data_IF_495743229796
#
_entry.id   IF_495743229796
#
_cell.length_a   1.000
_cell.length_b   1.000
_cell.length_c   1.000
_cell.angle_alpha   90.00
_cell.angle_beta   90.00
_cell.angle_gamma   90.00
#
_symmetry.space_group_name_H-M   'P 1'
#
loop_
_entity.id
_entity.type
_entity.pdbx_description
1 polymer ?
#
# COMPACT_ATOMS: atom_id res chain seq x y z
N UNK A 1 -11.36 -17.00 8.18
CA UNK A 1 -12.84 -16.94 7.64
C UNK A 1 -14.30 -17.57 8.53
N UNK A 2 -14.90 -16.49 8.08
CA UNK A 2 -16.35 -16.83 8.88
C UNK A 2 -17.33 -17.52 8.33
N UNK A 3 -17.62 -18.82 8.48
CA UNK A 3 -18.70 -19.43 7.72
C UNK A 3 -20.32 -19.63 7.68
N UNK A 4 -20.64 -18.14 8.58
CA UNK A 4 -21.60 -17.24 8.95
C UNK A 4 -21.78 -17.01 7.34
N UNK A 5 -21.14 -15.81 6.76
CA UNK A 5 -21.01 -14.77 6.12
C UNK A 5 -21.25 -15.14 4.68
N UNK A 6 -20.24 -16.70 4.34
CA UNK A 6 -20.60 -17.70 2.96
C UNK A 6 -21.56 -18.19 3.07
N UNK A 7 -22.30 -18.72 3.92
CA UNK A 7 -23.56 -19.11 4.17
C UNK A 7 -24.42 -18.45 3.65
N UNK A 8 -24.55 -16.86 4.14
CA UNK A 8 -25.44 -15.84 3.57
C UNK A 8 -25.39 -15.86 2.51
N UNK A 9 -23.66 -15.41 1.93
CA UNK A 9 -23.54 -14.79 0.51
C UNK A 9 -24.44 -15.81 -1.09
N UNK A 10 -24.26 -16.97 -0.50
CA UNK A 10 -24.41 -18.71 -1.16
C UNK A 10 -26.01 -18.26 -1.25
N UNK A 11 -26.68 -18.16 -0.63
CA UNK A 11 -28.13 -17.77 -0.28
C UNK A 11 -28.77 -16.71 -0.38
N UNK A 12 -28.12 -15.23 -1.07
CA UNK A 12 -29.06 -14.31 -1.02
C UNK A 12 -28.15 -14.22 -2.95
N UNK A 13 -26.90 -14.73 -3.69
CA UNK A 13 -26.16 -14.54 -4.67
C UNK A 13 -26.10 -15.56 -5.36
N UNK A 14 -26.28 -16.99 -5.27
CA UNK A 14 -25.99 -18.56 -5.46
C UNK A 14 -24.82 -18.74 -6.26
N UNK A 15 -24.64 -19.26 -6.61
CA UNK A 15 -23.40 -19.73 -7.55
C UNK A 15 -23.08 -18.64 -8.85
N UNK A 16 -23.46 -17.78 -8.91
CA UNK A 16 -23.30 -16.87 -10.14
C UNK A 16 -23.28 -15.63 -9.88
N UNK A 17 -22.72 -14.77 -8.58
CA UNK A 17 -21.87 -13.91 -8.35
C UNK A 17 -20.29 -13.77 -8.20
N UNK A 18 -20.01 -12.89 -9.05
CA UNK A 18 -18.52 -12.37 -9.73
C UNK A 18 -18.00 -12.50 -8.27
N UNK A 19 -16.60 -12.80 -8.62
CA UNK A 19 -15.40 -12.31 -7.28
C UNK A 19 -15.46 -11.43 -6.18
N UNK A 20 -15.83 -10.42 -7.40
CA UNK A 20 -16.03 -8.94 -7.17
C UNK A 20 -17.08 -8.83 -5.87
N UNK A 21 -18.18 -9.09 -6.38
CA UNK A 21 -19.33 -9.31 -5.14
C UNK A 21 -18.85 -10.25 -3.76
N UNK A 22 -18.41 -11.69 -4.37
CA UNK A 22 -18.07 -11.90 -3.04
C UNK A 22 -17.44 -11.50 -2.47
N UNK A 23 -15.96 -10.82 -2.60
CA UNK A 23 -15.16 -9.65 -1.85
C UNK A 23 -15.35 -9.07 -1.02
N UNK A 24 -16.70 -7.78 -1.95
CA UNK A 24 -17.60 -6.78 -1.08
C UNK A 24 -18.41 -7.52 -0.02
N UNK A 25 -19.04 -8.81 -0.30
CA UNK A 25 -19.65 -9.38 1.51
C UNK A 25 -18.58 -9.86 2.21
N UNK A 26 -17.67 -10.23 1.81
CA UNK A 26 -17.37 -10.97 2.50
C UNK A 26 -15.85 -10.31 3.49
N UNK A 27 -15.45 -8.51 3.04
CA UNK A 27 -14.73 -7.90 3.24
C UNK A 27 -13.75 -8.10 3.13
N UNK A 28 -13.33 -8.88 2.32
CA UNK A 28 -11.65 -9.42 2.03
C UNK A 28 -10.47 -8.37 1.64
N UNK A 29 -9.86 -8.10 2.20
CA UNK A 29 -9.03 -7.34 1.89
C UNK A 29 -7.63 -7.92 1.11
N UNK A 30 -6.93 -7.10 0.25
CA UNK A 30 -5.28 -7.58 0.11
C UNK A 30 -4.20 -6.20 0.66
N UNK A 31 -3.15 -7.01 0.40
CA UNK A 31 -2.30 -6.28 1.08
C UNK A 31 -1.50 -5.72 -0.30
N UNK A 32 -0.93 -4.73 -0.13
CA UNK A 32 0.11 -3.45 -1.09
C UNK A 32 1.13 -3.10 -0.75
N UNK A 33 1.88 -3.31 -0.74
CA UNK A 33 3.78 -2.54 -1.12
C UNK A 33 3.47 -1.65 -1.69
N UNK A 34 4.14 -0.69 -1.74
CA UNK A 34 4.93 0.82 -2.46
C UNK A 34 6.15 1.04 -2.39
N UNK A 35 7.44 1.12 -3.09
CA UNK A 35 8.41 1.11 -2.94
C UNK A 35 8.84 2.53 -3.32
N UNK A 36 9.43 3.22 -2.69
CA UNK A 36 9.73 4.89 -2.80
C UNK A 36 11.30 4.80 -3.11
N UNK A 37 11.94 5.12 -3.85
CA UNK A 37 13.69 4.98 -3.78
C UNK A 37 13.73 6.72 -3.23
N UNK A 38 14.82 6.79 -2.88
CA UNK A 38 15.09 7.91 -2.30
C UNK A 38 16.21 8.42 -3.23
N UNK A 39 16.47 9.89 -3.73
CA UNK A 39 17.34 10.67 -3.61
C UNK A 39 18.71 10.25 -2.93
N UNK A 40 19.97 9.73 -3.50
CA UNK A 40 21.04 9.42 -3.16
C UNK A 40 21.51 10.58 -2.43
N UNK A 41 21.07 11.93 -3.37
CA UNK A 41 21.54 13.07 -2.79
C UNK A 41 21.20 13.90 -1.23
N UNK A 42 20.27 12.59 -0.83
CA UNK A 42 19.93 13.23 0.79
C UNK A 42 20.75 12.86 1.42
N UNK A 43 22.03 11.97 1.21
CA UNK A 43 22.42 11.31 2.31
C UNK A 43 22.36 10.99 3.54
N UNK A 44 23.38 10.38 4.34
CA UNK A 44 23.04 9.69 5.82
C UNK A 44 22.17 10.97 6.56
N UNK A 45 22.49 12.13 6.60
CA UNK A 45 21.78 12.94 7.94
C UNK A 45 20.46 13.37 6.84
N UNK A 46 20.54 13.74 5.51
CA UNK A 46 18.89 13.99 5.21
C UNK A 46 18.02 12.76 5.01
N UNK A 47 18.50 11.54 4.75
CA UNK A 47 17.37 10.30 5.14
C UNK A 47 16.79 10.43 6.68
N UNK A 48 18.04 10.56 7.70
CA UNK A 48 17.50 10.50 8.89
C UNK A 48 16.69 11.86 9.14
N UNK A 49 16.85 13.09 9.00
CA UNK A 49 16.06 14.19 8.97
C UNK A 49 14.44 13.73 7.99
N UNK A 50 14.79 13.02 6.74
CA UNK A 50 13.28 12.71 6.21
C UNK A 50 12.50 11.63 6.89
N UNK A 51 13.20 10.71 7.99
CA UNK A 51 12.97 9.78 8.62
C UNK A 51 11.78 10.50 9.65
N UNK A 52 12.49 11.24 10.49
CA UNK A 52 11.96 12.14 11.91
C UNK A 52 10.56 12.95 10.88
N UNK A 53 10.63 13.56 10.12
CA UNK A 53 9.43 14.04 9.17
C UNK A 53 8.41 12.84 9.56
N UNK A 54 8.52 11.73 8.27
CA UNK A 54 7.99 10.63 7.83
C UNK A 54 6.94 10.28 8.67
N UNK A 55 7.88 10.46 10.22
CA UNK A 55 7.41 9.52 11.40
C UNK A 55 6.08 10.47 12.05
N UNK A 56 6.49 11.39 12.29
CA UNK A 56 5.89 12.78 12.87
C UNK A 56 4.47 12.84 11.60
N UNK A 57 4.71 12.96 10.62
CA UNK A 57 3.23 12.97 9.73
C UNK A 57 2.47 11.57 9.05
N UNK A 58 3.12 10.35 9.96
CA UNK A 58 2.36 9.33 9.46
C UNK A 58 1.01 9.00 10.43
N UNK A 59 1.03 9.74 11.85
CA UNK A 59 -0.33 9.66 12.72
C UNK A 59 -1.24 10.06 11.93
N UNK A 60 -1.13 11.33 11.47
CA UNK A 60 -3.02 11.98 10.82
C UNK A 60 -3.26 11.07 9.70
N UNK A 61 -2.47 11.22 8.57
CA UNK A 61 -2.19 9.75 7.35
C UNK A 61 -3.22 9.09 7.59
N UNK A 62 -2.68 7.99 8.92
CA UNK A 62 -3.25 6.61 9.29
C UNK A 62 -4.69 6.81 9.37
N UNK A 63 -4.69 7.66 10.17
CA UNK A 63 -6.44 8.55 10.78
C UNK A 63 -6.90 8.52 9.36
N UNK A 64 -6.83 9.61 8.36
CA UNK A 64 -7.56 9.52 6.94
C UNK A 64 -7.21 8.26 5.71
N UNK A 65 -6.70 7.52 5.86
CA UNK A 65 -6.38 6.67 5.43
C UNK A 65 -7.64 5.36 5.90
N UNK A 66 -7.53 5.30 7.57
CA UNK A 66 -8.54 4.25 8.45
C UNK A 66 -9.85 4.86 7.93
N UNK A 67 -10.28 6.03 7.77
CA UNK A 67 -11.73 6.36 7.31
C UNK A 67 -12.21 5.78 6.16
N UNK A 68 -11.64 5.84 5.47
CA UNK A 68 -11.55 4.78 3.97
C UNK A 68 -11.06 3.81 3.90
N UNK A 69 -10.89 2.90 4.84
CA UNK A 69 -10.96 1.55 5.00
C UNK A 69 -9.29 0.69 4.76
N UNK A 70 -8.60 1.80 4.54
CA UNK A 70 -6.96 1.23 4.51
C UNK A 70 -6.30 1.32 5.98
N UNK A 71 -6.01 0.07 5.79
CA UNK A 71 -5.77 -0.41 7.68
C UNK A 71 -4.58 -1.20 7.29
N UNK A 72 -3.45 -1.76 8.17
CA UNK A 72 -2.07 -2.49 8.23
C UNK A 72 -1.35 -1.24 7.83
N UNK A 73 -0.40 -0.13 8.00
CA UNK A 73 0.02 1.08 7.18
C UNK A 73 1.09 0.69 8.11
N UNK A 74 2.53 -0.24 7.76
CA UNK A 74 3.39 0.09 8.12
C UNK A 74 4.53 0.66 6.95
N UNK A 75 5.58 0.84 7.63
CA UNK A 75 7.12 1.21 6.71
C UNK A 75 8.09 1.13 7.22
N UNK A 76 9.17 0.51 6.40
CA UNK A 76 10.45 0.46 6.25
C UNK A 76 11.38 1.06 5.77
N UNK A 77 12.82 0.94 5.88
CA UNK A 77 13.85 1.34 4.95
C UNK A 77 14.89 0.54 4.81
N UNK A 78 14.81 0.18 3.33
CA UNK A 78 15.55 -0.59 3.71
C UNK A 78 16.69 0.35 2.76
N UNK A 79 18.27 0.25 3.51
CA UNK A 79 19.71 0.94 3.29
C UNK A 79 20.59 -0.50 2.67
N UNK A 80 20.51 -0.72 1.58
CA UNK A 80 21.29 -1.98 0.98
C UNK A 80 23.18 -0.47 0.86
N UNK A 81 24.26 -1.85 0.82
CA UNK A 81 25.46 -1.57 1.18
C UNK A 81 26.01 -0.80 -0.22
N UNK A 82 26.46 0.10 -0.13
CA UNK A 82 27.23 1.00 -1.21
C UNK A 82 26.98 1.00 -2.63
N UNK A 83 26.15 0.13 -3.00
CA UNK A 83 25.83 -0.20 -4.67
C UNK A 83 23.96 0.51 -5.09
N UNK A 84 23.49 0.08 -4.28
CA UNK A 84 21.97 0.38 -4.22
C UNK A 84 21.55 1.88 -3.78
N UNK A 85 20.75 2.26 -4.43
CA UNK A 85 19.78 3.70 -3.46
C UNK A 85 19.01 3.41 -1.89
N UNK A 86 18.55 3.69 -0.94
CA UNK A 86 17.78 3.94 -0.33
C UNK A 86 16.08 3.50 -0.64
N UNK A 87 15.18 2.72 -0.13
CA UNK A 87 13.96 2.72 -0.88
C UNK A 87 13.15 2.75 0.57
N UNK A 88 12.14 3.83 0.35
CA UNK A 88 11.36 3.51 1.89
C UNK A 88 10.51 2.34 1.13
N UNK A 89 9.68 1.42 1.98
CA UNK A 89 8.41 0.56 1.40
C UNK A 89 7.87 0.72 2.48
N UNK A 90 6.68 0.79 1.81
CA UNK A 90 5.37 1.17 2.66
C UNK A 90 4.50 -0.16 2.56
N UNK A 91 4.00 -0.38 3.41
CA UNK A 91 3.04 -1.94 3.15
C UNK A 91 1.49 -1.24 3.53
N UNK A 92 0.82 -1.85 3.60
CA UNK A 92 -1.08 -1.07 3.58
C UNK A 92 -2.26 -2.14 3.26
N UNK A 93 -2.39 -2.79 3.75
CA UNK A 93 -4.54 -3.53 3.24
C UNK A 93 -5.47 -2.58 2.94
N UNK A 94 -5.83 -2.73 1.65
CA UNK A 94 -6.90 -2.17 1.07
C UNK A 94 -8.04 -3.25 0.53
N UNK A 95 -9.63 -2.99 0.44
CA UNK A 95 -10.54 -3.57 0.13
C UNK A 95 -10.14 -4.13 -0.93
N UNK A 96 -10.07 -5.50 -1.00
CA UNK A 96 -10.03 -6.36 -2.38
C UNK A 96 -11.26 -6.00 -3.87
N UNK A 97 -11.91 -5.49 -3.40
CA UNK A 97 -12.61 -4.75 -4.75
C UNK A 97 -12.31 -3.48 -4.90
N UNK A 98 -10.93 -3.38 -4.80
CA UNK A 98 -10.57 -1.60 -5.71
C UNK A 98 -9.84 -1.66 -6.72
N UNK A 99 -10.18 -1.40 -7.34
CA UNK A 99 -9.83 -1.42 -9.18
C UNK A 99 -8.64 -0.28 -9.36
N UNK A 100 -8.70 0.30 -8.72
CA UNK A 100 -7.25 1.45 -8.90
C UNK A 100 -6.89 1.86 -7.47
N UNK A 101 -5.71 0.88 -7.06
CA UNK A 101 -5.03 1.63 -5.25
C UNK A 101 -4.18 2.84 -5.87
N UNK A 102 -3.80 2.66 -6.35
CA UNK A 102 -2.76 4.27 -7.04
C UNK A 102 -3.71 5.14 -7.04
N UNK A 103 -4.75 5.25 -7.55
CA UNK A 103 -5.49 6.99 -7.71
C UNK A 103 -6.54 6.75 -6.28
N UNK A 104 -6.86 5.72 -5.66
CA UNK A 104 -7.24 6.00 -4.63
C UNK A 104 -6.72 6.62 -3.40
N UNK A 105 -5.24 6.01 -3.73
CA UNK A 105 -4.28 6.73 -2.16
C UNK A 105 -4.39 8.21 -2.55
N UNK A 106 -3.84 8.70 -4.38
CA UNK A 106 -3.94 9.99 -4.34
C UNK A 106 -5.47 10.67 -3.55
N UNK A 107 -6.29 10.32 -4.04
CA UNK A 107 -7.89 11.26 -3.99
C UNK A 107 -8.43 11.03 -2.45
N UNK A 108 -7.10 10.29 -1.46
CA UNK A 108 -7.39 10.35 0.34
C UNK A 108 -6.22 11.44 0.29
N UNK A 109 -5.26 11.47 -0.20
CA UNK A 109 -3.85 12.54 -0.03
C UNK A 109 -4.30 13.63 -0.26
N UNK A 110 -5.04 13.97 -1.35
CA UNK A 110 -5.35 15.31 -1.66
C UNK A 110 -6.71 15.41 -0.82
N UNK A 111 -7.02 14.89 -0.25
CA UNK A 111 -8.93 15.16 0.37
C UNK A 111 -8.30 16.04 2.02
N UNK A 112 -7.31 16.03 1.94
CA UNK A 112 -7.23 16.31 3.48
C UNK A 112 -5.45 17.31 3.63
N UNK A 113 -5.25 18.35 4.56
CA UNK A 113 -4.72 18.67 4.64
C UNK A 113 -2.80 18.10 4.84
N UNK A 114 -3.28 17.42 5.97
CA UNK A 114 -2.05 16.10 6.46
C UNK A 114 -1.90 15.36 5.28
N UNK A 115 -2.61 14.78 4.50
CA UNK A 115 -2.05 13.92 3.04
C UNK A 115 -1.39 14.51 2.28
N UNK A 116 -2.17 15.82 1.22
CA UNK A 116 -1.07 16.77 0.75
C UNK A 116 0.26 17.38 1.32
N UNK A 117 0.33 17.74 2.53
CA UNK A 117 1.42 17.71 2.96
C UNK A 117 2.74 16.44 3.76
N UNK A 118 2.08 15.18 3.71
CA UNK A 118 2.53 13.76 3.18
C UNK A 118 2.96 13.86 1.68
N UNK A 119 2.38 14.19 0.57
CA UNK A 119 2.51 13.60 -0.06
C UNK A 119 3.84 14.66 -0.79
N UNK A 120 3.52 15.78 -0.22
CA UNK A 120 4.87 16.88 -0.93
C UNK A 120 6.25 16.58 -0.43
N UNK A 121 6.13 15.66 1.14
CA UNK A 121 7.25 15.09 2.33
C UNK A 121 7.96 14.16 0.85
N UNK A 122 7.19 13.45 0.33
CA UNK A 122 7.60 12.03 -0.11
C UNK A 122 8.18 12.63 -1.45
N UNK A 123 7.04 13.27 -2.35
CA UNK A 123 7.66 13.84 -3.28
C UNK A 123 9.15 14.24 -3.69
N UNK A 124 9.09 15.42 -2.71
CA UNK A 124 10.39 15.93 -2.51
C UNK A 124 11.59 15.68 -1.89
N UNK A 125 11.54 14.27 -1.73
CA UNK A 125 12.70 13.38 -1.32
C UNK A 125 12.69 11.88 -2.33
N UNK A 126 11.76 11.61 -3.39
CA UNK A 126 11.51 11.00 -4.28
C UNK A 126 12.58 11.22 -5.61
N UNK A 127 13.25 9.86 -5.60
CA UNK A 127 14.48 9.69 -6.67
C UNK A 127 13.43 9.54 -8.15
N UNK A 128 13.15 10.58 -8.81
CA UNK A 128 12.00 10.85 -9.68
C UNK A 128 12.83 10.04 -11.19
N UNK A 129 13.97 9.93 -11.30
CA UNK A 129 14.49 8.67 -12.39
C UNK A 129 14.21 7.50 -12.11
N UNK A 130 14.55 7.03 -10.90
CA UNK A 130 14.04 5.75 -10.21
C UNK A 130 12.46 5.34 -10.77
N UNK A 131 11.63 6.15 -10.70
CA UNK A 131 10.22 6.19 -10.82
C UNK A 131 9.84 6.67 -12.27
N UNK A 132 10.62 6.74 -12.91
CA UNK A 132 10.18 6.96 -14.46
C UNK A 132 9.15 8.33 -14.68
N UNK A 133 9.48 9.11 -13.54
CA UNK A 133 9.06 10.41 -13.57
C UNK A 133 7.50 10.39 -12.78
N UNK A 134 7.05 8.86 -12.73
CA UNK A 134 5.96 8.74 -11.77
C UNK A 134 5.49 8.91 -10.34
N UNK A 135 4.38 9.40 -9.68
CA UNK A 135 3.98 9.45 -8.36
C UNK A 135 4.84 8.38 -7.86
N UNK A 136 5.25 8.33 -6.44
CA UNK A 136 5.13 7.62 -5.57
C UNK A 136 4.31 6.06 -5.54
N UNK A 137 2.98 6.97 -5.34
CA UNK A 137 2.01 6.12 -5.10
C UNK A 137 1.36 4.84 -6.16
N UNK A 138 1.63 5.46 -7.83
CA UNK A 138 1.65 4.98 -8.52
C UNK A 138 2.36 3.57 -8.64
N UNK A 139 3.45 3.55 -8.00
CA UNK A 139 4.19 1.98 -7.82
C UNK A 139 4.15 1.08 -7.02
N UNK A 140 2.91 1.11 -6.83
CA UNK A 140 1.91 0.42 -5.71
C UNK A 140 1.58 -1.02 -6.31
N UNK A 141 2.14 -2.13 -5.83
CA UNK A 141 2.31 -3.30 -5.94
C UNK A 141 1.48 -4.34 -5.29
N UNK A 142 0.34 -5.19 -5.92
CA UNK A 142 -0.42 -6.19 -4.49
C UNK A 142 1.23 -7.26 -4.22
N UNK A 143 1.18 -7.30 -2.40
CA UNK A 143 1.70 -8.19 -2.18
C UNK A 143 1.32 -9.42 -2.84
N UNK A 144 1.83 -10.20 -3.72
CA UNK A 144 1.73 -11.63 -3.90
C UNK A 144 1.11 -12.39 -2.92
N UNK A 145 0.43 -13.39 -2.72
CA UNK A 145 0.38 -14.09 -2.14
C UNK A 145 1.42 -15.55 -2.52
N UNK A 146 2.32 -15.79 -1.98
CA UNK A 146 2.88 -16.82 -1.96
C UNK A 146 1.66 -17.95 -2.16
N UNK A 147 0.91 -17.89 -3.22
CA UNK A 147 0.23 -19.37 -3.08
C UNK A 147 1.40 -20.62 -3.03
N UNK A 148 0.70 -21.04 -1.19
CA UNK A 148 1.17 -22.35 -1.34
C UNK A 148 0.99 -23.39 -2.68
N UNK A 149 1.31 -23.13 -3.55
CA UNK A 149 1.42 -24.13 -4.62
C UNK A 149 2.72 -25.19 -4.78
N UNK A 150 3.24 -24.91 -3.10
CA UNK A 150 4.18 -26.65 -3.20
C UNK A 150 3.83 -28.20 -3.09
N UNK A 151 2.34 -28.34 -3.11
CA UNK A 151 1.97 -29.72 -2.39
C UNK A 151 0.93 -30.51 -3.78
N UNK A 152 1.20 -30.36 -4.62
CA UNK A 152 0.58 -31.47 -5.51
C UNK A 152 2.10 -31.40 -6.89
N UNK A 153 2.65 -32.07 -6.20
CA UNK A 153 3.55 -32.88 -7.36
C UNK A 153 4.69 -34.01 -6.53
N UNK A 154 3.73 -35.07 -6.07
CA UNK A 154 3.47 -36.33 -5.85
C UNK A 154 2.19 -37.13 -5.65
N UNK A 155 1.52 -37.31 -6.81
CA UNK A 155 0.68 -38.82 -7.12
C UNK A 155 0.59 -39.24 -8.57
#
# INVERSE_FOLDING_TARGET
DEPYLHGCYQKLFGSSADAETRALVLGERRRYCISVPLQAALGVSGIQAFLRKHSAALPPVRRALRERGITGVHTFLLQPPAVAKPVLNLTLEMPSVMNDPGRMLSEILVASRPGQDYDQLLSSSLDSHATRNKSWYETITPETAVDDAADEADE
#
